data_IF_332896644682
#
_entry.id   IF_332896644682
#
_cell.length_a   1.000
_cell.length_b   1.000
_cell.length_c   1.000
_cell.angle_alpha   90.00
_cell.angle_beta   90.00
_cell.angle_gamma   90.00
#
_symmetry.space_group_name_H-M   'P 1'
#
loop_
_entity.id
_entity.type
_entity.pdbx_description
1 polymer ?
#
# COMPACT_ATOMS: atom_id res chain seq x y z
N UNK A 1 81.85 6.86 31.77
CA UNK A 1 80.86 6.74 30.56
C UNK A 1 80.00 5.64 30.42
N UNK A 2 78.86 6.14 30.55
CA UNK A 2 77.71 5.48 30.34
C UNK A 2 76.76 5.59 29.32
N UNK A 3 76.24 4.67 28.24
CA UNK A 3 75.83 5.36 27.40
C UNK A 3 74.49 4.25 26.84
N UNK A 4 73.37 4.51 28.20
CA UNK A 4 71.99 4.38 27.76
C UNK A 4 70.98 4.84 27.82
N UNK A 5 70.32 5.14 26.52
CA UNK A 5 69.23 6.07 26.24
C UNK A 5 68.60 5.71 27.14
N UNK A 6 67.32 6.69 27.53
CA UNK A 6 66.04 6.30 28.29
C UNK A 6 65.51 6.06 27.15
N UNK A 7 64.76 5.09 26.60
CA UNK A 7 63.63 4.73 26.22
C UNK A 7 62.82 5.04 26.24
N UNK A 8 61.94 6.50 25.50
CA UNK A 8 60.71 7.15 25.79
C UNK A 8 59.79 6.39 25.82
N UNK A 9 59.11 5.63 26.84
CA UNK A 9 58.17 4.46 26.81
C UNK A 9 56.53 5.33 27.05
N UNK A 10 56.66 6.42 26.94
CA UNK A 10 55.40 6.95 27.10
C UNK A 10 54.74 7.61 26.12
N UNK A 11 56.00 7.73 24.73
CA UNK A 11 55.50 8.02 23.36
C UNK A 11 54.24 7.30 22.82
N UNK A 12 54.52 5.70 23.08
CA UNK A 12 54.20 4.43 22.94
C UNK A 12 52.69 4.09 22.94
N UNK A 13 52.69 4.69 24.67
CA UNK A 13 51.32 4.51 25.52
C UNK A 13 50.46 5.70 24.87
N UNK A 14 50.84 6.55 24.64
CA UNK A 14 49.54 7.40 23.62
C UNK A 14 49.03 6.93 22.48
N UNK A 15 50.27 6.41 21.54
CA UNK A 15 49.39 6.39 20.69
C UNK A 15 48.61 5.22 19.98
N UNK A 16 48.94 3.73 21.53
CA UNK A 16 47.73 3.15 21.32
C UNK A 16 46.35 3.42 21.96
N UNK A 17 46.78 4.32 22.97
CA UNK A 17 45.35 4.49 23.19
C UNK A 17 44.42 5.55 22.39
N UNK A 18 45.13 6.50 21.75
CA UNK A 18 44.21 6.96 20.41
C UNK A 18 43.76 5.92 19.49
N UNK A 19 43.99 4.99 18.82
CA UNK A 19 44.13 4.24 17.92
C UNK A 19 42.70 3.17 18.60
N UNK A 20 42.74 3.00 19.92
CA UNK A 20 41.63 2.22 20.51
C UNK A 20 40.05 2.68 20.52
N UNK A 21 40.91 4.48 20.79
CA UNK A 21 39.36 4.86 21.11
C UNK A 21 38.98 5.19 19.67
N UNK A 22 39.40 5.40 18.90
CA UNK A 22 39.16 5.64 17.38
C UNK A 22 38.36 4.63 17.05
N UNK A 23 39.19 3.48 17.26
CA UNK A 23 37.95 2.18 16.73
C UNK A 23 37.05 1.64 17.43
N UNK A 24 37.10 2.09 18.65
CA UNK A 24 35.37 1.83 19.47
C UNK A 24 34.56 2.68 19.17
N UNK A 25 34.87 3.92 19.12
CA UNK A 25 34.14 4.74 18.40
C UNK A 25 33.76 4.83 16.82
N UNK A 26 34.07 4.33 16.38
CA UNK A 26 33.62 3.85 14.87
C UNK A 26 32.84 2.55 15.25
N UNK A 27 33.40 1.56 15.50
CA UNK A 27 32.87 0.55 15.91
C UNK A 27 30.72 0.85 17.11
N UNK A 28 30.51 2.16 17.99
CA UNK A 28 29.63 2.26 18.15
C UNK A 28 28.94 2.95 17.20
N UNK A 29 29.51 3.83 16.19
CA UNK A 29 28.75 4.81 14.85
C UNK A 29 27.93 3.54 13.90
N UNK A 30 28.86 2.27 13.82
CA UNK A 30 28.22 1.92 12.65
C UNK A 30 27.21 0.38 13.77
N UNK A 31 27.07 0.92 14.64
CA UNK A 31 25.80 -0.57 15.41
C UNK A 31 24.61 0.76 15.83
N UNK A 32 24.80 2.02 15.56
CA UNK A 32 23.26 3.04 15.29
C UNK A 32 22.82 2.77 13.77
N UNK A 33 23.61 2.44 13.09
CA UNK A 33 23.20 2.83 11.92
C UNK A 33 22.22 1.67 11.30
N UNK A 34 22.35 0.59 11.99
CA UNK A 34 21.31 -0.79 11.43
C UNK A 34 20.15 -0.54 12.11
N UNK A 35 19.35 -0.17 13.45
CA UNK A 35 18.26 0.50 13.29
C UNK A 35 17.61 1.36 12.58
N UNK A 36 17.85 1.93 11.76
CA UNK A 36 16.84 2.44 11.01
C UNK A 36 15.91 2.14 10.18
N UNK A 37 16.37 0.43 9.45
CA UNK A 37 15.05 0.25 8.81
C UNK A 37 14.10 -0.43 9.53
N UNK A 38 14.24 -0.53 10.82
CA UNK A 38 12.93 -1.12 11.83
C UNK A 38 11.59 -0.55 12.04
N UNK A 39 11.71 0.68 11.82
CA UNK A 39 10.27 1.38 11.80
C UNK A 39 9.92 2.07 10.76
N UNK A 40 9.67 1.23 9.29
CA UNK A 40 8.42 1.59 8.28
C UNK A 40 7.25 1.08 9.11
N UNK A 41 6.36 1.93 10.10
CA UNK A 41 4.97 1.58 10.34
C UNK A 41 4.75 0.93 9.27
N UNK A 42 4.25 -0.30 9.40
CA UNK A 42 3.76 -0.92 8.15
C UNK A 42 2.22 -0.15 7.48
N UNK A 43 2.34 0.78 7.07
CA UNK A 43 0.93 1.41 6.86
C UNK A 43 -0.14 0.48 6.19
N UNK A 44 -1.39 0.12 7.12
CA UNK A 44 -2.40 -1.17 6.98
C UNK A 44 -2.91 -0.30 5.27
N UNK A 45 -2.69 -2.13 4.75
CA UNK A 45 -3.24 -1.23 3.17
C UNK A 45 -5.09 -0.98 3.56
N UNK A 46 -5.44 -0.04 2.79
CA UNK A 46 -6.25 0.39 2.72
C UNK A 46 -7.36 0.24 1.15
N UNK A 47 -8.36 -0.13 1.79
CA UNK A 47 -9.51 -0.52 0.48
C UNK A 47 -10.24 0.66 0.73
N UNK A 48 -10.91 1.00 -0.17
CA UNK A 48 -12.17 2.28 -0.26
C UNK A 48 -12.82 1.36 -1.72
N UNK A 49 -14.27 1.09 -0.49
CA UNK A 49 -15.14 0.57 -1.43
C UNK A 49 -16.61 1.46 -1.42
N UNK A 50 -16.63 1.56 -2.50
CA UNK A 50 -17.62 2.24 -3.05
C UNK A 50 -19.29 1.86 -3.33
N UNK A 51 -20.27 1.94 -2.78
CA UNK A 51 -21.34 1.02 -2.80
C UNK A 51 -22.71 2.00 -3.67
N UNK A 52 -23.73 1.86 -3.44
CA UNK A 52 -25.07 2.62 -3.83
C UNK A 52 -26.08 1.43 -3.76
N UNK A 53 -27.81 2.15 -4.03
CA UNK A 53 -28.73 1.34 -4.05
C UNK A 53 -29.14 0.53 -4.89
N UNK A 54 -28.26 -0.58 -5.03
CA UNK A 54 -28.61 -2.07 -5.90
C UNK A 54 -29.08 -3.17 -4.69
N UNK A 55 -29.81 -3.40 -5.53
CA UNK A 55 -30.51 -4.65 -4.99
C UNK A 55 -30.13 -5.85 -4.47
N UNK A 56 -28.97 -5.68 -4.51
CA UNK A 56 -28.10 -6.15 -3.23
C UNK A 56 -26.40 -6.34 -2.98
N UNK A 57 -25.67 -5.19 -2.68
CA UNK A 57 -24.61 -4.75 -2.55
C UNK A 57 -23.68 -5.42 -0.88
N UNK A 58 -24.97 -6.36 -0.48
CA UNK A 58 -24.44 -6.40 0.80
C UNK A 58 -23.75 -8.03 0.17
N UNK A 59 -24.23 -9.00 0.09
CA UNK A 59 -23.84 -10.39 -0.78
C UNK A 59 -22.72 -10.26 -1.45
N UNK A 60 -21.88 -9.25 -2.32
CA UNK A 60 -20.72 -9.37 -3.02
C UNK A 60 -19.54 -8.66 -2.34
N UNK A 61 -20.15 -7.52 -0.96
CA UNK A 61 -19.58 -7.23 -0.68
C UNK A 61 -18.78 -7.98 0.47
N UNK A 62 -19.88 -8.83 1.16
CA UNK A 62 -19.93 -10.09 2.02
C UNK A 62 -18.90 -10.89 1.53
N UNK A 63 -18.91 -11.59 0.20
CA UNK A 63 -18.08 -12.19 -0.14
C UNK A 63 -16.73 -11.92 -0.56
N UNK A 64 -16.49 -10.63 -0.86
CA UNK A 64 -15.52 -10.41 -1.20
C UNK A 64 -14.66 -10.13 0.35
N UNK A 65 -15.07 -9.74 1.35
CA UNK A 65 -14.59 -9.83 2.52
C UNK A 65 -14.24 -11.17 3.12
N UNK A 66 -15.35 -11.56 3.11
CA UNK A 66 -15.07 -13.23 3.03
C UNK A 66 -13.41 -14.03 2.40
N UNK A 67 -13.58 -13.87 1.44
CA UNK A 67 -12.37 -14.51 0.28
C UNK A 67 -10.73 -13.43 0.92
N UNK A 68 -10.92 -12.39 1.44
CA UNK A 68 -10.12 -11.88 2.27
C UNK A 68 -9.56 -12.42 3.66
N UNK A 69 -10.44 -12.87 4.20
CA UNK A 69 -10.32 -13.17 5.40
C UNK A 69 -9.82 -14.71 5.00
N UNK A 70 -10.09 -15.46 4.33
CA UNK A 70 -9.91 -16.80 3.86
C UNK A 70 -8.26 -16.40 3.46
N UNK A 71 -7.43 -15.27 2.94
CA UNK A 71 -6.57 -15.41 2.56
C UNK A 71 -5.89 -14.53 4.02
N UNK A 72 -6.05 -14.85 5.04
CA UNK A 72 -5.62 -13.87 6.25
C UNK A 72 -5.71 -12.26 6.07
N UNK A 73 -6.92 -11.95 5.75
CA UNK A 73 -6.75 -10.60 5.86
C UNK A 73 -8.03 -10.14 7.12
N UNK A 74 -7.46 -9.63 7.58
CA UNK A 74 -8.90 -8.78 8.62
C UNK A 74 -8.72 -7.79 9.24
N UNK A 75 -10.14 -7.43 9.19
CA UNK A 75 -10.14 -5.97 8.95
C UNK A 75 -9.95 -5.05 10.40
N UNK A 76 -9.17 -3.98 10.68
CA UNK A 76 -8.80 -3.55 11.69
C UNK A 76 -7.66 -4.35 12.27
N UNK A 77 -7.09 -5.01 11.48
CA UNK A 77 -5.72 -5.75 11.78
C UNK A 77 -4.83 -5.68 11.05
N UNK A 78 -4.36 -6.14 9.48
CA UNK A 78 -3.92 -5.83 9.24
C UNK A 78 -4.61 -5.53 7.13
N UNK A 79 -5.61 -4.68 7.51
CA UNK A 79 -6.28 -3.92 6.46
C UNK A 79 -7.29 -3.04 6.71
N UNK A 80 -7.74 -2.06 6.21
CA UNK A 80 -8.71 -1.15 6.68
C UNK A 80 -9.36 -1.15 5.64
N UNK A 81 -11.17 -0.89 5.92
CA UNK A 81 -12.16 -0.45 4.36
C UNK A 81 -12.38 0.94 5.04
N UNK A 82 -12.51 1.80 3.95
CA UNK A 82 -12.81 2.91 3.35
C UNK A 82 -14.37 3.07 2.86
N UNK A 83 -15.54 2.71 3.34
CA UNK A 83 -17.24 2.51 2.95
C UNK A 83 -17.17 4.18 2.77
N UNK A 84 -18.28 4.27 0.99
CA UNK A 84 -18.63 5.31 0.84
C UNK A 84 -20.09 4.65 0.06
N UNK A 85 -21.14 5.23 0.51
CA UNK A 85 -22.23 4.87 -0.45
C UNK A 85 -22.84 6.30 -1.41
N UNK A 86 -22.88 6.32 -2.50
CA UNK A 86 -23.71 7.22 -3.08
C UNK A 86 -25.05 7.29 -3.40
N UNK A 87 -25.81 6.34 -2.07
CA UNK A 87 -27.17 6.35 -1.91
C UNK A 87 -27.99 6.66 -3.52
N UNK A 88 -27.58 5.66 -4.47
CA UNK A 88 -28.02 5.78 -5.95
C UNK A 88 -27.87 6.94 -6.51
N UNK A 89 -27.34 8.34 -5.88
CA UNK A 89 -26.98 9.35 -6.82
C UNK A 89 -25.54 9.70 -7.01
N UNK A 90 -25.92 9.97 -8.42
CA UNK A 90 -24.77 9.69 -9.42
C UNK A 90 -23.45 10.73 -9.38
N UNK A 91 -24.39 12.13 -8.75
CA UNK A 91 -23.49 13.54 -8.36
C UNK A 91 -22.77 13.30 -7.56
N UNK A 92 -22.28 12.30 -6.72
CA UNK A 92 -22.37 12.34 -5.70
C UNK A 92 -20.46 11.46 -5.89
N UNK A 93 -20.80 10.74 -7.04
CA UNK A 93 -19.71 9.94 -6.93
C UNK A 93 -18.49 10.50 -7.59
N UNK A 94 -18.15 11.46 -8.26
CA UNK A 94 -16.77 12.29 -8.50
C UNK A 94 -16.43 12.92 -6.88
N UNK A 95 -17.00 13.17 -6.22
CA UNK A 95 -16.67 13.58 -4.57
C UNK A 95 -16.26 12.38 -3.51
N UNK A 96 -16.77 11.45 -4.24
CA UNK A 96 -16.40 10.99 -2.77
C UNK A 96 -14.88 9.80 -3.32
N UNK A 97 -15.02 9.56 -4.91
CA UNK A 97 -13.86 9.24 -6.07
C UNK A 97 -12.93 10.20 -5.65
N UNK A 98 -12.84 11.43 -5.65
CA UNK A 98 -11.91 11.91 -5.15
C UNK A 98 -11.22 12.57 -3.54
N UNK A 99 -12.46 12.01 -3.39
CA UNK A 99 -11.85 11.94 -1.60
C UNK A 99 -11.20 10.62 -1.12
N UNK A 100 -11.54 9.54 -1.96
CA UNK A 100 -10.44 7.80 -1.81
C UNK A 100 -9.17 8.57 -2.44
N UNK A 101 -8.98 8.60 -3.62
CA UNK A 101 -7.84 9.26 -3.98
C UNK A 101 -7.02 10.45 -3.48
N UNK A 102 -7.62 10.83 -2.52
CA UNK A 102 -6.71 11.90 -1.36
C UNK A 102 -6.55 11.29 -0.07
N UNK A 103 -7.43 10.51 0.39
CA UNK A 103 -7.28 10.02 1.22
C UNK A 103 -5.75 8.54 1.03
N UNK A 104 -5.72 8.28 -0.34
CA UNK A 104 -4.47 7.63 -0.98
C UNK A 104 -4.59 6.23 -0.57
N UNK A 105 -6.38 5.59 -0.78
CA UNK A 105 -6.12 4.36 -0.85
C UNK A 105 -5.07 3.79 -1.79
N UNK A 106 -5.11 1.97 -1.32
CA UNK A 106 -4.25 1.09 -1.78
C UNK A 106 -5.13 0.38 -2.78
N UNK A 107 -6.06 0.39 -3.05
CA UNK A 107 -7.29 -0.08 -3.72
C UNK A 107 -8.94 0.61 -3.72
N UNK A 108 -8.92 0.36 -5.03
CA UNK A 108 -10.76 1.12 -4.99
C UNK A 108 -11.54 -0.22 -5.56
N UNK A 109 -12.80 -0.47 -5.29
CA UNK A 109 -13.66 -1.66 -5.41
C UNK A 109 -14.91 -1.24 -5.50
N UNK A 110 -15.31 -1.09 -6.60
CA UNK A 110 -16.94 -1.53 -6.73
C UNK A 110 -17.45 -1.86 -7.72
N UNK A 111 -18.80 -2.31 -7.68
CA UNK A 111 -19.44 -3.11 -8.45
C UNK A 111 -20.56 -2.03 -9.27
N UNK A 112 -20.19 -0.81 -9.38
CA UNK A 112 -21.27 0.17 -10.42
C UNK A 112 -20.15 1.47 -11.04
N UNK A 113 -20.60 0.66 -12.73
CA UNK A 113 -19.77 0.88 -13.73
C UNK A 113 -19.82 2.96 -13.48
N UNK A 114 -20.43 3.11 -13.27
CA UNK A 114 -19.93 4.61 -13.16
C UNK A 114 -18.71 5.19 -12.27
N UNK A 115 -18.25 4.62 -10.82
CA UNK A 115 -17.60 4.66 -9.97
C UNK A 115 -16.18 4.34 -10.95
N UNK A 116 -16.24 2.78 -11.37
CA UNK A 116 -15.37 2.82 -12.41
C UNK A 116 -14.45 3.69 -13.16
N UNK A 117 -15.68 4.31 -13.84
CA UNK A 117 -15.32 5.12 -14.92
C UNK A 117 -14.71 6.24 -14.13
N UNK A 118 -15.63 6.76 -13.55
CA UNK A 118 -15.02 8.14 -12.74
C UNK A 118 -13.65 7.60 -12.03
N UNK A 119 -13.36 6.69 -11.13
CA UNK A 119 -12.07 6.20 -10.77
C UNK A 119 -10.85 6.16 -11.57
N UNK A 120 -11.30 5.84 -12.83
CA UNK A 120 -10.13 5.49 -14.26
C UNK A 120 -9.88 6.74 -14.74
N UNK A 121 -10.34 7.58 -14.55
CA UNK A 121 -10.74 8.88 -14.52
C UNK A 121 -9.53 9.82 -13.87
N UNK A 122 -9.85 9.68 -12.38
CA UNK A 122 -8.93 10.18 -10.91
C UNK A 122 -8.17 10.31 -10.87
N UNK A 123 -7.93 8.39 -11.24
CA UNK A 123 -6.57 8.04 -11.28
C UNK A 123 -5.71 7.39 -12.05
N UNK A 124 -4.56 6.90 -12.00
CA UNK A 124 -3.39 6.19 -12.97
C UNK A 124 -3.17 5.01 -12.20
N UNK A 125 -2.88 5.18 -11.18
CA UNK A 125 -1.68 4.44 -9.94
C UNK A 125 -2.69 3.43 -9.12
N UNK A 126 -3.77 4.28 -8.70
CA UNK A 126 -4.61 3.09 -7.30
C UNK A 126 -5.23 2.03 -8.54
N UNK A 127 -4.81 0.61 -8.25
CA UNK A 127 -5.46 -0.61 -9.15
C UNK A 127 -7.29 -0.18 -8.67
N UNK A 128 -7.92 -0.73 -9.44
CA UNK A 128 -9.33 -0.65 -9.33
C UNK A 128 -9.79 -1.90 -9.52
N UNK A 129 -10.80 -2.51 -8.68
CA UNK A 129 -10.98 -3.89 -8.86
C UNK A 129 -12.55 -3.58 -9.00
N UNK A 130 -12.70 -4.36 -10.47
CA UNK A 130 -14.33 -4.26 -10.67
C UNK A 130 -14.84 -5.42 -10.58
N UNK A 131 -15.89 -5.67 -10.29
CA UNK A 131 -17.05 -6.92 -9.35
C UNK A 131 -17.89 -7.00 -10.06
N UNK A 132 -18.51 -5.95 -10.94
CA UNK A 132 -19.47 -6.52 -11.78
C UNK A 132 -19.13 -5.54 -13.52
N UNK A 133 -19.39 -5.46 -14.24
CA UNK A 133 -20.16 -5.55 -15.62
C UNK A 133 -20.67 -6.29 -16.60
N UNK A 134 -21.55 -6.19 -17.23
CA UNK A 134 -21.97 -7.44 -18.03
C UNK A 134 -21.24 -7.41 -19.13
N UNK A 135 -20.69 -6.06 -19.45
CA UNK A 135 -19.78 -6.45 -21.05
C UNK A 135 -18.80 -5.11 -20.41
N UNK A 136 -17.30 -5.32 -19.67
CA UNK A 136 -16.58 -3.93 -19.44
C UNK A 136 -16.11 -3.34 -20.93
N UNK A 137 -15.71 -4.10 -22.04
CA UNK A 137 -15.01 -4.10 -22.86
C UNK A 137 -16.14 -3.12 -23.60
N UNK A 138 -17.75 -3.11 -24.06
CA UNK A 138 -18.25 -3.00 -24.62
C UNK A 138 -18.90 -1.45 -23.65
N UNK A 139 -18.32 -1.54 -22.73
CA UNK A 139 -19.02 -0.40 -22.19
C UNK A 139 -17.62 0.84 -21.78
N UNK A 140 -16.32 0.30 -22.42
CA UNK A 140 -15.55 1.03 -22.97
C UNK A 140 -14.50 1.16 -21.18
N UNK A 141 -14.72 0.14 -20.28
CA UNK A 141 -14.26 0.22 -19.21
C UNK A 141 -12.40 -0.44 -18.81
N UNK A 142 -12.57 -1.27 -19.64
CA UNK A 142 -11.16 -1.97 -20.68
C UNK A 142 -11.60 -2.38 -21.94
N UNK A 143 -9.68 -2.25 -22.20
CA UNK A 143 -9.49 -2.74 -23.81
C UNK A 143 -9.98 -4.03 -24.08
N UNK A 144 -9.70 -4.98 -23.68
CA UNK A 144 -10.04 -6.36 -23.87
C UNK A 144 -10.09 -7.03 -22.04
N UNK A 145 -10.36 -8.47 -22.11
CA UNK A 145 -10.69 -8.86 -21.31
C UNK A 145 -9.16 -9.82 -21.05
N UNK A 146 -8.79 -10.25 -22.19
CA UNK A 146 -6.95 -10.59 -21.73
C UNK A 146 -6.16 -9.36 -21.53
N UNK A 147 -5.87 -7.78 -21.57
CA UNK A 147 -5.18 -7.19 -21.41
C UNK A 147 -6.29 -6.15 -21.17
N UNK A 148 -6.86 -5.80 -19.92
CA UNK A 148 -7.44 -4.28 -19.82
C UNK A 148 -7.12 -3.23 -19.62
N UNK A 149 -5.68 -3.05 -19.98
CA UNK A 149 -5.32 -1.78 -20.27
C UNK A 149 -5.48 -1.17 -18.91
N UNK A 150 -3.82 -0.22 -18.63
CA UNK A 150 -4.58 0.59 -17.60
C UNK A 150 -4.33 -0.08 -16.23
N UNK A 151 -5.03 0.79 -15.02
CA UNK A 151 -5.22 0.07 -13.59
C UNK A 151 -6.88 0.15 -13.38
N UNK A 152 -7.05 -0.95 -14.05
CA UNK A 152 -8.44 -1.57 -13.83
C UNK A 152 -8.37 -3.39 -13.81
N UNK A 153 -8.65 -3.90 -12.96
CA UNK A 153 -8.51 -5.09 -12.99
C UNK A 153 -10.19 -6.00 -12.57
N UNK A 154 -10.59 -7.04 -12.78
CA UNK A 154 -11.69 -7.59 -12.06
C UNK A 154 -11.93 -8.99 -13.00
N UNK A 155 -13.57 -9.78 -13.04
CA UNK A 155 -13.98 -10.71 -13.47
C UNK A 155 -15.33 -10.09 -13.73
N UNK A 156 -15.53 -10.28 -15.58
CA UNK A 156 -17.14 -9.95 -15.67
C UNK A 156 -17.57 -11.20 -15.13
N UNK A 157 -18.63 -10.57 -15.15
CA UNK A 157 -19.57 -11.50 -14.80
C UNK A 157 -20.07 -12.50 -16.28
N UNK A 158 -19.83 -13.42 -16.13
CA UNK A 158 -19.88 -14.49 -17.26
C UNK A 158 -21.77 -14.72 -16.97
N UNK A 159 -22.50 -14.74 -18.19
CA UNK A 159 -23.62 -14.90 -17.63
C UNK A 159 -24.01 -16.19 -17.64
N UNK A 160 -24.76 -16.72 -16.91
CA UNK A 160 -25.28 -18.13 -16.55
C UNK A 160 -25.78 -18.70 -17.36
N UNK A 161 -25.03 -19.79 -17.77
CA UNK A 161 -25.30 -20.87 -18.63
C UNK A 161 -26.86 -21.48 -18.20
#
# INVERSE_FOLDING_TARGET
VNPFGIFDFGFWIGLSNRLIISSTLAALLFAFCSSAEAQQASKLPRIGIVTGISTDPSSRIKTFRQALQDLGYFEGKNILFEYRDNEGNRDRVPGIVAELVRLNVDVIFSTQAIVIREAKQATKTIPIIMAITPDPVRSGLVDSLARPGGNITGSPQLPAT
#
